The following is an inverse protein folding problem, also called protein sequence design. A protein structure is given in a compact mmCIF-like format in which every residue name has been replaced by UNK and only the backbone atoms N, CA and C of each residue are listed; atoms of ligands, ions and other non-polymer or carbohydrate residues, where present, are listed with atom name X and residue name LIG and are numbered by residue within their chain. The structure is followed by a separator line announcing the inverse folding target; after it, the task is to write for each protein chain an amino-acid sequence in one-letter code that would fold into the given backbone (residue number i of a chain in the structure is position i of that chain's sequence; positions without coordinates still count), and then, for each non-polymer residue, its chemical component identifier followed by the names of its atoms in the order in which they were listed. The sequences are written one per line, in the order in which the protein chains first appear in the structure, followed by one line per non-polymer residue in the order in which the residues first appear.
data_IF_455919797733
#
_entry.id   IF_455919797733
#
_cell.length_a   1.000
_cell.length_b   1.000
_cell.length_c   1.000
_cell.angle_alpha   90.00
_cell.angle_beta   90.00
_cell.angle_gamma   90.00
#
_symmetry.space_group_name_H-M   'P 1'
#
loop_
_entity.id
_entity.type
_entity.pdbx_description
1 polymer ?
#
# COMPACT_ATOMS: atom_id res chain seq x y z
N UNK A 1 6.48 9.17 8.36
CA UNK A 1 7.74 8.26 7.30
C UNK A 1 7.31 8.12 5.99
N UNK A 2 8.10 8.15 4.96
CA UNK A 2 8.06 8.33 3.49
C UNK A 2 8.29 7.43 2.76
N UNK A 3 7.67 6.58 2.15
CA UNK A 3 8.05 5.55 1.12
C UNK A 3 7.87 5.87 -0.14
N UNK A 4 8.40 4.72 -1.39
CA UNK A 4 7.83 4.44 -2.48
C UNK A 4 6.55 3.61 -2.80
N UNK A 5 6.57 2.46 -1.89
CA UNK A 5 5.31 1.40 -2.25
C UNK A 5 5.06 0.50 -0.75
N UNK A 6 3.87 0.16 -0.47
CA UNK A 6 3.83 -0.62 1.00
C UNK A 6 3.41 -2.23 0.70
N UNK A 7 4.47 -3.02 0.49
CA UNK A 7 3.84 -4.95 -0.22
C UNK A 7 3.14 -5.50 1.20
N UNK A 8 4.21 -6.15 1.96
CA UNK A 8 3.99 -6.80 3.65
C UNK A 8 3.89 -5.51 4.75
N UNK A 9 4.21 -4.31 4.63
CA UNK A 9 4.37 -3.44 5.63
C UNK A 9 6.05 -3.27 6.55
N UNK A 10 6.44 -4.47 6.07
CA UNK A 10 7.88 -4.63 7.04
C UNK A 10 8.50 -3.68 7.05
N UNK A 11 9.53 -2.98 5.93
CA UNK A 11 10.22 -1.57 5.94
C UNK A 11 9.31 -0.47 6.68
N UNK A 12 8.18 -0.46 6.84
CA UNK A 12 7.17 0.54 8.01
C UNK A 12 7.18 0.20 9.45
N UNK A 13 7.22 -1.23 9.73
CA UNK A 13 7.08 -2.27 10.90
C UNK A 13 8.46 -1.45 11.37
N UNK A 14 9.87 -1.83 10.57
CA UNK A 14 11.07 -1.21 10.98
C UNK A 14 11.18 0.05 11.10
N UNK A 15 11.12 0.99 10.40
CA UNK A 15 11.44 2.08 10.88
C UNK A 15 10.23 2.77 11.59
N UNK A 16 8.74 2.50 12.28
CA UNK A 16 8.47 2.89 13.50
C UNK A 16 8.62 2.11 14.67
N UNK A 17 10.12 0.98 14.55
CA UNK A 17 10.81 0.54 15.75
C UNK A 17 11.63 1.35 16.00
N UNK A 18 12.71 1.66 14.41
CA UNK A 18 14.09 2.78 15.44
C UNK A 18 13.39 4.16 15.48
N UNK A 19 12.27 4.58 15.15
CA UNK A 19 11.86 5.88 15.73
C UNK A 19 11.31 6.12 17.13
N UNK A 20 10.93 5.11 17.46
CA UNK A 20 10.30 4.29 18.76
C UNK A 20 11.31 4.13 19.72
N UNK A 21 12.45 3.61 19.26
CA UNK A 21 14.06 3.12 19.79
C UNK A 21 14.50 4.46 20.39
N UNK A 22 14.94 5.06 19.94
CA UNK A 22 15.14 6.66 19.76
C UNK A 22 14.06 7.84 20.07
N UNK A 23 13.03 7.04 20.73
CA UNK A 23 11.64 7.98 21.93
C UNK A 23 11.09 8.86 20.68
N UNK A 24 11.40 8.59 19.90
CA UNK A 24 10.16 9.35 18.48
C UNK A 24 9.04 8.94 18.10
N UNK A 25 7.85 10.18 18.28
CA UNK A 25 6.13 9.36 18.09
C UNK A 25 5.80 9.47 16.33
N UNK A 26 6.06 8.61 16.06
CA UNK A 26 5.20 9.13 14.09
C UNK A 26 3.86 8.88 14.80
N UNK A 27 3.64 9.69 13.31
CA UNK A 27 2.39 10.51 13.45
C UNK A 27 1.68 10.28 11.91
N UNK A 28 2.26 9.53 11.13
CA UNK A 28 1.98 9.60 9.79
C UNK A 28 3.03 8.59 9.10
N UNK A 29 2.18 7.86 7.77
CA UNK A 29 3.04 7.80 6.64
C UNK A 29 2.44 8.37 5.05
N UNK A 30 3.40 8.53 4.39
CA UNK A 30 2.76 8.75 3.06
C UNK A 30 3.60 7.76 1.91
N UNK A 31 3.24 7.21 1.37
CA UNK A 31 3.87 6.55 -0.42
C UNK A 31 3.06 7.45 -1.40
N UNK A 32 4.34 6.45 -2.70
CA UNK A 32 3.74 7.13 -3.87
C UNK A 32 2.49 6.15 -4.28
N UNK A 33 2.88 4.98 -4.59
CA UNK A 33 1.62 4.04 -4.58
C UNK A 33 1.41 3.71 -3.49
N UNK A 34 -0.36 3.19 -3.48
CA UNK A 34 -1.10 2.40 -2.26
C UNK A 34 -1.31 1.07 -3.63
N UNK A 35 -0.80 0.42 -3.48
CA UNK A 35 -0.87 -1.08 -4.35
C UNK A 35 -2.31 -2.16 -3.86
N UNK A 36 -3.08 -1.05 -2.86
CA UNK A 36 -3.90 -2.03 -2.47
C UNK A 36 -4.41 -3.35 -2.21
N UNK A 37 -3.03 -4.37 -2.31
CA UNK A 37 -2.95 -5.43 -2.19
C UNK A 37 -3.20 -5.98 -0.55
N UNK A 38 -4.62 -7.27 -0.70
CA UNK A 38 -4.01 -8.34 0.36
C UNK A 38 -2.79 -8.60 1.30
N UNK A 39 -2.94 -8.85 2.69
CA UNK A 39 -0.96 -9.35 2.90
C UNK A 39 -1.55 -10.67 3.27
N UNK A 40 -0.32 -11.43 3.02
CA UNK A 40 -0.43 -12.76 3.07
C UNK A 40 -0.99 -13.28 4.99
N UNK A 41 -0.85 -12.73 5.80
CA UNK A 41 -1.36 -12.64 7.12
C UNK A 41 -2.89 -12.29 7.12
N UNK A 42 -3.10 -11.48 6.38
CA UNK A 42 -4.55 -10.78 6.07
C UNK A 42 -5.41 -10.65 5.12
N UNK A 43 -6.10 -11.39 4.23
CA UNK A 43 -6.87 -11.14 3.46
C UNK A 43 -7.98 -10.64 3.45
N UNK A 44 -8.24 -9.94 4.10
CA UNK A 44 -9.26 -9.08 4.26
C UNK A 44 -8.90 -7.36 4.35
N UNK A 45 -7.52 -6.96 4.49
CA UNK A 45 -6.82 -5.53 4.45
C UNK A 45 -5.86 -5.60 3.69
N UNK A 46 -5.48 -4.53 3.22
CA UNK A 46 -4.17 -4.24 2.56
C UNK A 46 -3.04 -3.71 3.77
N UNK A 47 -1.99 -3.55 3.05
CA UNK A 47 -0.76 -3.39 4.25
C UNK A 47 -1.37 -1.62 4.97
N UNK A 48 -1.41 -0.48 3.91
CA UNK A 48 -1.87 0.43 3.96
C UNK A 48 -2.69 0.61 5.31
N UNK A 49 -3.98 -0.17 5.47
CA UNK A 49 -4.73 -0.34 6.16
C UNK A 49 -4.49 -1.12 7.33
N UNK A 50 -3.45 -2.44 7.35
CA UNK A 50 -2.88 -3.24 8.48
C UNK A 50 -2.26 -2.16 9.38
N UNK A 51 -1.27 -1.33 8.63
CA UNK A 51 -0.56 -0.18 9.35
C UNK A 51 -1.22 0.64 9.99
N UNK A 52 -1.94 1.23 9.36
CA UNK A 52 -2.79 2.33 9.72
C UNK A 52 -3.49 2.13 10.90
N UNK A 53 -4.17 0.89 11.21
CA UNK A 53 -4.85 0.34 12.30
C UNK A 53 -4.14 -0.23 13.27
N UNK A 54 -3.01 -0.95 13.11
CA UNK A 54 -2.00 -1.43 13.85
C UNK A 54 -1.57 0.00 15.28
N UNK A 55 -0.99 0.62 14.31
CA UNK A 55 -0.38 2.39 14.72
C UNK A 55 -1.35 3.39 14.98
N UNK A 56 -2.61 3.00 15.05
CA UNK A 56 -3.61 4.61 14.99
C UNK A 56 -2.60 5.46 14.38
N UNK A 57 -2.47 5.71 13.16
CA UNK A 57 -2.17 6.91 12.27
C UNK A 57 -2.43 6.66 11.28
N UNK A 58 -2.01 8.34 10.09
CA UNK A 58 -3.11 7.27 8.76
C UNK A 58 -1.78 7.15 8.07
N UNK A 59 -2.06 6.41 6.97
CA UNK A 59 -1.40 6.50 6.16
C UNK A 59 -1.33 6.76 4.45
N UNK A 60 -1.33 7.94 4.04
CA UNK A 60 -1.68 8.72 3.23
C UNK A 60 -0.59 8.50 1.70
N UNK A 61 -1.38 7.80 0.60
CA UNK A 61 -1.30 7.83 -0.94
C UNK A 61 -1.22 9.17 -1.82
N UNK A 62 0.12 9.00 -2.96
CA UNK A 62 -0.15 9.80 -3.85
C UNK A 62 -1.18 9.40 -4.88
N UNK A 63 -1.57 7.83 -5.17
CA UNK A 63 -2.33 7.34 -5.33
C UNK A 63 -2.14 5.95 -5.61
N UNK A 64 -3.35 5.64 -5.99
CA UNK A 64 -3.80 3.76 -5.74
C UNK A 64 -3.48 3.00 -7.15
N UNK A 65 -4.05 1.77 -6.34
CA UNK A 65 -3.99 0.92 -8.00
C UNK A 65 -5.34 1.16 -8.64
N UNK A 66 -6.47 1.42 -8.19
CA UNK A 66 -7.28 1.55 -8.94
C UNK A 66 -7.31 2.77 -9.72
N UNK A 67 -6.66 4.05 -9.34
CA UNK A 67 -6.67 4.87 -10.06
C UNK A 67 -5.59 4.76 -11.41
N UNK A 68 -4.69 4.33 -10.94
CA UNK A 68 -3.70 3.94 -12.22
C UNK A 68 -4.27 2.87 -13.36
N UNK A 69 -5.04 1.80 -12.74
CA UNK A 69 -6.08 1.13 -13.76
C UNK A 69 -6.73 1.73 -14.80
N UNK A 70 -7.77 2.77 -13.67
CA UNK A 70 -8.18 3.54 -14.63
C UNK A 70 -8.17 4.50 -15.73
N UNK A 71 -6.53 4.77 -15.39
CA UNK A 71 -5.56 5.55 -15.67
C UNK A 71 -5.22 5.18 -17.28
N UNK A 72 -4.90 4.08 -16.97
CA UNK A 72 -4.32 3.18 -18.27
C UNK A 72 -5.96 2.48 -19.11
N UNK A 73 -6.67 2.57 -18.90
CA UNK A 73 -7.54 2.04 -19.72
C UNK A 73 -7.93 2.82 -21.13
N UNK A 74 -7.47 2.10 -22.39
CA UNK A 74 -7.72 2.90 -23.54
C UNK A 74 -5.94 3.27 -23.83
N UNK A 75 -5.15 3.65 -22.55
CA UNK A 75 -3.76 4.09 -22.83
C UNK A 75 -2.39 3.10 -23.41
N UNK A 76 -3.08 1.44 -22.95
CA UNK A 76 -2.25 0.69 -22.95
C UNK A 76 -3.05 -0.90 -23.96
N UNK A 77 -2.64 -1.83 -24.63
CA UNK A 77 -2.79 -2.84 -24.74
C UNK A 77 -3.93 -3.76 -23.90
N UNK A 78 -5.06 -4.14 -24.53
CA UNK A 78 -6.04 -4.65 -23.92
C UNK A 78 -5.49 -5.91 -22.83
N UNK A 79 -4.38 -6.80 -23.39
CA UNK A 79 -3.68 -8.06 -22.69
C UNK A 79 -2.56 -7.29 -21.47
N UNK A 80 -2.27 -5.85 -21.61
CA UNK A 80 -1.33 -5.40 -20.07
C UNK A 80 -2.83 -5.02 -19.68
N UNK A 81 -3.79 -4.69 -19.85
CA UNK A 81 -5.18 -4.47 -18.89
C UNK A 81 -5.49 -5.30 -18.42
N UNK A 82 -5.81 -6.44 -18.83
CA UNK A 82 -5.86 -7.64 -18.37
C UNK A 82 -5.29 -8.11 -17.74
N UNK A 83 -4.27 -8.06 -17.33
CA UNK A 83 -3.21 -8.80 -16.86
C UNK A 83 -3.39 -8.44 -15.29
N UNK A 84 -3.46 -6.83 -15.21
CA UNK A 84 -3.17 -6.10 -14.25
C UNK A 84 -4.84 -6.48 -13.38
N UNK A 85 -5.75 -6.32 -14.52
CA UNK A 85 -6.81 -6.17 -13.91
C UNK A 85 -7.48 -7.80 -13.06
N UNK A 86 -6.89 -8.67 -13.88
CA UNK A 86 -6.70 -10.39 -13.17
C UNK A 86 -5.70 -9.94 -11.46
N UNK A 87 -4.48 -9.43 -11.86
CA UNK A 87 -3.78 -9.54 -10.48
C UNK A 87 -4.25 -8.73 -9.68
N UNK A 88 -5.27 -7.44 -9.70
CA UNK A 88 -5.87 -6.85 -8.91
C UNK A 88 -7.42 -8.12 -8.45
N UNK A 89 -7.90 -8.65 -9.25
CA UNK A 89 -8.89 -9.49 -8.93
C UNK A 89 -8.18 -10.52 -7.83
N UNK A 90 -7.53 -10.92 -8.18
CA UNK A 90 -6.50 -12.35 -6.88
C UNK A 90 -5.75 -11.53 -5.97
N UNK A 91 -5.48 -10.53 -5.51
CA UNK A 91 -4.58 -9.87 -4.63
C UNK A 91 -5.50 -8.42 -3.95
N UNK A 92 -6.36 -7.85 -4.50
CA UNK A 92 -6.73 -6.77 -4.03
C UNK A 92 -7.69 -7.06 -3.18
N UNK A 93 -7.35 -5.69 -1.66
CA UNK A 93 -7.96 -6.10 -0.80
C UNK A 93 -9.27 -5.17 -0.97
#
# INVERSE_FOLDING_TARGET
IIDDVITAGTAINEAFEIIGNEKGQVVGCIIALDRQETTATDPTKSATQAVSERYQIPVLSIVNLGEVISILNGKINDEDLKSIEQYRSKYGA
#
